data_IF_754906985370
#
_entry.id   IF_754906985370
#
_cell.length_a   1.000
_cell.length_b   1.000
_cell.length_c   1.000
_cell.angle_alpha   90.00
_cell.angle_beta   90.00
_cell.angle_gamma   90.00
#
_symmetry.space_group_name_H-M   'P 1'
#
loop_
_entity.id
_entity.type
_entity.pdbx_description
1 polymer ?
#
# COMPACT_ATOMS: atom_id res chain seq x y z
N UNK A 1 12.69 -10.83 29.64
CA UNK A 1 11.25 -10.78 28.65
C UNK A 1 11.65 -10.11 27.18
N UNK A 2 12.22 -10.83 25.77
CA UNK A 2 12.06 -10.14 24.73
C UNK A 2 10.44 -10.17 24.37
N UNK A 3 9.59 -8.96 24.65
CA UNK A 3 8.60 -8.99 23.96
C UNK A 3 9.02 -8.79 22.32
N UNK A 4 8.04 -9.86 21.55
CA UNK A 4 8.68 -9.69 20.16
C UNK A 4 7.29 -8.73 19.97
N UNK A 5 7.71 -7.96 18.64
CA UNK A 5 6.81 -6.64 18.50
C UNK A 5 5.83 -7.19 17.98
N UNK A 6 4.57 -6.74 18.12
CA UNK A 6 3.41 -7.31 17.28
C UNK A 6 2.95 -7.23 16.42
N UNK A 7 2.32 -8.09 15.61
CA UNK A 7 2.18 -7.92 14.33
C UNK A 7 1.74 -6.29 13.34
N UNK A 8 1.02 -5.55 14.37
CA UNK A 8 0.92 -3.75 13.97
C UNK A 8 1.83 -3.15 14.29
N UNK A 9 3.32 -3.74 15.29
CA UNK A 9 4.54 -2.69 15.30
C UNK A 9 5.32 -3.17 14.20
N UNK A 10 5.27 -4.24 13.92
CA UNK A 10 6.07 -4.67 12.67
C UNK A 10 5.70 -3.79 11.65
N UNK A 11 4.29 -4.38 11.34
CA UNK A 11 3.55 -3.17 10.33
C UNK A 11 4.25 -1.77 10.03
N UNK A 12 3.70 -0.82 11.44
CA UNK A 12 4.46 -0.08 11.32
C UNK A 12 5.51 0.45 10.79
N UNK A 13 6.82 -0.11 11.51
CA UNK A 13 8.19 -0.49 11.03
C UNK A 13 8.40 -0.64 9.78
N UNK A 14 7.55 -1.63 8.92
CA UNK A 14 8.10 -1.56 7.12
C UNK A 14 7.34 0.07 6.77
N UNK A 15 6.12 0.44 7.37
CA UNK A 15 5.90 1.68 6.98
C UNK A 15 6.60 2.80 6.93
N UNK A 16 7.26 2.87 8.43
CA UNK A 16 8.25 3.97 8.14
C UNK A 16 9.93 3.65 7.56
N UNK A 17 10.10 2.66 7.40
CA UNK A 17 11.54 2.08 6.28
C UNK A 17 11.02 2.05 5.19
N UNK A 18 9.90 1.99 4.54
CA UNK A 18 9.21 2.62 3.16
C UNK A 18 9.53 3.86 3.10
N UNK A 19 8.68 4.71 3.70
CA UNK A 19 9.51 6.40 3.87
C UNK A 19 10.85 6.42 4.27
N UNK A 20 11.56 6.16 4.66
CA UNK A 20 12.83 6.34 4.89
C UNK A 20 13.84 6.02 3.52
N UNK A 21 12.95 4.54 2.95
CA UNK A 21 13.89 4.84 1.81
C UNK A 21 13.59 5.58 0.65
N UNK A 22 11.97 5.96 0.32
CA UNK A 22 11.59 7.29 -0.45
C UNK A 22 10.75 8.38 0.14
N UNK A 23 11.30 9.34 0.58
CA UNK A 23 10.77 10.45 1.74
C UNK A 23 9.58 10.71 0.77
N UNK A 24 9.38 10.79 -0.32
CA UNK A 24 8.47 11.19 -1.33
C UNK A 24 6.95 10.84 -1.10
N UNK A 25 7.13 9.58 -0.33
CA UNK A 25 5.68 8.79 0.18
C UNK A 25 4.85 9.34 1.26
N UNK A 26 3.70 9.57 1.50
CA UNK A 26 2.69 9.84 2.10
C UNK A 26 2.89 8.23 3.26
N UNK A 27 2.44 8.29 4.33
CA UNK A 27 2.63 7.33 5.61
C UNK A 27 0.99 6.67 4.69
N UNK A 28 0.25 7.11 3.83
CA UNK A 28 -1.08 6.01 3.23
C UNK A 28 -0.41 5.35 2.34
N UNK A 29 0.14 6.02 1.24
CA UNK A 29 1.11 5.16 -0.18
C UNK A 29 2.05 4.52 0.26
N UNK A 30 3.00 4.59 2.16
CA UNK A 30 3.99 3.35 2.25
C UNK A 30 3.15 2.22 2.97
N UNK A 31 2.28 2.67 3.65
CA UNK A 31 1.17 1.53 4.00
C UNK A 31 0.38 0.72 2.84
N UNK A 32 0.06 1.17 1.71
CA UNK A 32 -0.73 0.58 0.49
C UNK A 32 0.74 -0.09 0.08
N UNK A 33 1.46 0.36 0.04
CA UNK A 33 2.97 -0.69 -0.44
C UNK A 33 3.51 -2.37 0.19
N UNK A 34 3.18 -1.30 1.54
CA UNK A 34 3.52 -2.92 2.23
C UNK A 34 2.29 -3.70 2.44
N UNK A 35 1.24 -3.08 2.74
CA UNK A 35 0.10 -3.86 2.51
C UNK A 35 0.02 -4.75 1.56
N UNK A 36 0.54 -4.32 -0.22
CA UNK A 36 0.53 -5.08 -0.93
C UNK A 36 2.04 -6.22 -0.82
N UNK A 37 2.99 -5.72 -0.21
CA UNK A 37 4.14 -6.91 -0.37
C UNK A 37 4.31 -7.30 0.84
N UNK A 38 2.97 -7.23 1.81
CA UNK A 38 2.66 -8.30 2.70
C UNK A 38 1.34 -9.43 2.36
N UNK A 39 0.86 -9.16 1.20
CA UNK A 39 -0.42 -9.90 0.91
C UNK A 39 -1.34 -10.18 1.98
N UNK A 40 -1.31 -8.21 2.59
CA UNK A 40 -2.53 -8.06 3.46
C UNK A 40 -3.93 -7.35 2.22
N UNK A 41 -3.41 -6.71 1.38
CA UNK A 41 -4.70 -5.96 0.31
C UNK A 41 -3.54 -6.12 -0.38
N UNK A 42 -4.04 -6.32 -1.79
CA UNK A 42 -3.79 -5.75 -3.14
C UNK A 42 -4.80 -5.35 -4.01
N UNK A 43 -5.67 -4.57 -3.46
CA UNK A 43 -6.85 -3.44 -4.23
C UNK A 43 -7.83 -2.88 -2.57
N UNK A 44 -8.38 -1.73 -3.59
CA UNK A 44 -8.76 -0.48 -2.50
C UNK A 44 -9.35 -0.64 -1.57
N UNK A 45 -10.50 -2.05 -1.80
CA UNK A 45 -11.58 -2.07 -0.66
C UNK A 45 -11.34 -3.02 0.24
N UNK A 46 -10.42 -3.94 0.19
CA UNK A 46 -9.96 -4.70 0.97
C UNK A 46 -8.74 -3.71 1.68
N UNK A 47 -7.80 -2.85 1.49
CA UNK A 47 -7.01 -1.93 1.90
C UNK A 47 -8.03 -1.21 2.76
N UNK A 48 -9.14 -0.50 2.77
CA UNK A 48 -9.80 0.28 3.19
C UNK A 48 -10.59 -0.33 4.58
N UNK A 49 -10.92 -1.85 4.23
CA UNK A 49 -11.95 -2.46 5.14
C UNK A 49 -10.93 -3.41 6.35
N UNK A 50 -9.63 -3.00 5.88
CA UNK A 50 -8.36 -3.83 6.97
C UNK A 50 -8.07 -2.83 7.79
N UNK A 51 -7.82 -1.59 7.48
CA UNK A 51 -7.48 -0.37 7.78
C UNK A 51 -8.32 0.26 8.54
N UNK A 52 -9.69 0.15 8.41
CA UNK A 52 -10.73 1.13 8.67
C UNK A 52 -10.11 2.81 7.99
N UNK A 53 -9.92 2.75 6.75
CA UNK A 53 -10.19 3.87 5.75
C UNK A 53 -10.86 3.55 4.59
N UNK A 54 -11.57 4.94 4.71
CA UNK A 54 -12.29 5.43 3.59
C UNK A 54 -11.73 5.58 1.81
N UNK A 55 -12.29 4.77 1.40
CA UNK A 55 -12.57 4.22 0.18
C UNK A 55 -11.88 4.94 -0.74
N UNK A 56 -12.49 6.47 -0.77
CA UNK A 56 -12.54 7.14 -1.78
C UNK A 56 -10.67 8.09 -1.62
N UNK A 57 -10.67 7.83 -0.41
CA UNK A 57 -9.18 8.35 -0.04
C UNK A 57 -7.93 7.02 -0.30
N UNK A 58 -8.01 6.01 -0.22
CA UNK A 58 -7.65 5.10 -0.81
C UNK A 58 -7.60 4.89 -2.19
N UNK A 59 -8.40 5.65 -2.86
CA UNK A 59 -8.70 6.03 -4.71
C UNK A 59 -7.39 6.80 -4.87
N UNK A 60 -7.60 7.76 -4.13
CA UNK A 60 -6.72 9.25 -4.25
C UNK A 60 -5.26 8.77 -4.31
N UNK A 61 -5.04 8.16 -3.04
CA UNK A 61 -3.81 7.78 -2.85
C UNK A 61 -3.14 6.93 -4.59
N UNK A 62 -3.70 6.06 -4.52
CA UNK A 62 -3.71 4.54 -5.51
C UNK A 62 -3.70 5.43 -6.82
N UNK A 63 -4.03 6.35 -7.53
CA UNK A 63 -4.60 6.83 -8.77
C UNK A 63 -2.79 7.69 -8.07
N UNK A 64 -2.67 8.82 -7.29
CA UNK A 64 -1.54 9.57 -7.43
C UNK A 64 0.20 8.58 -7.54
N UNK A 65 0.02 7.12 -7.18
CA UNK A 65 0.76 5.82 -6.98
C UNK A 65 1.00 5.63 -8.46
N UNK A 66 -0.14 5.22 -9.17
CA UNK A 66 0.21 4.69 -10.28
C UNK A 66 0.75 6.47 -11.49
N UNK A 67 0.07 7.27 -10.96
CA UNK A 67 0.84 8.27 -12.08
C UNK A 67 2.30 8.53 -11.27
N UNK A 68 2.84 8.41 -10.62
CA UNK A 68 4.75 8.36 -10.74
C UNK A 68 5.28 7.34 -11.43
N UNK A 69 4.37 6.36 -11.71
CA UNK A 69 5.22 5.57 -12.62
C UNK A 69 5.90 4.50 -12.12
N UNK A 70 6.04 3.21 -12.09
CA UNK A 70 7.29 2.53 -11.55
C UNK A 70 7.63 1.95 -9.90
N UNK A 71 6.28 3.00 -8.93
CA UNK A 71 5.91 2.02 -7.83
C UNK A 71 4.77 1.00 -7.37
N UNK A 72 3.84 1.09 -8.18
CA UNK A 72 2.96 0.39 -8.28
C UNK A 72 2.05 0.37 -9.99
N UNK A 73 1.70 -1.31 -10.33
CA UNK A 73 0.71 -0.64 -11.26
C UNK A 73 -1.12 -0.98 -11.92
N UNK A 74 -1.46 -0.38 -12.24
CA UNK A 74 -2.82 -0.80 -11.82
C UNK A 74 -3.51 -1.87 -13.04
N UNK A 75 -3.74 -3.30 -12.56
CA UNK A 75 -4.31 -4.09 -13.37
C UNK A 75 -5.37 -4.40 -13.84
N UNK A 76 -6.16 -3.95 -12.92
CA UNK A 76 -7.83 -3.82 -12.92
C UNK A 76 -8.60 -2.98 -12.10
N UNK A 77 -9.03 -2.85 -12.91
CA UNK A 77 -10.23 -1.41 -12.38
C UNK A 77 -12.29 -2.01 -12.69
N UNK A 78 -12.41 -2.05 -11.87
CA UNK A 78 -13.95 -2.50 -11.61
C UNK A 78 -14.89 -1.19 -11.73
N UNK A 79 -15.70 -0.88 -13.15
CA UNK A 79 -16.48 0.32 -12.78
C UNK A 79 -17.89 0.15 -12.28
N UNK A 80 -18.31 -0.82 -11.77
CA UNK A 80 -19.35 -0.48 -10.87
C UNK A 80 -19.51 -0.21 -9.48
N UNK A 81 -18.01 -0.77 -8.99
CA UNK A 81 -17.55 -0.96 -7.75
C UNK A 81 -16.56 0.40 -7.13
N UNK A 82 -16.08 0.72 -8.19
CA UNK A 82 -14.80 1.48 -8.07
C UNK A 82 -13.47 0.84 -7.96
N UNK A 83 -13.66 -0.45 -7.52
CA UNK A 83 -12.12 -1.68 -7.26
C UNK A 83 -11.30 -1.48 -7.70
N UNK A 84 -9.93 -0.87 -7.36
CA UNK A 84 -9.03 -0.90 -8.26
C UNK A 84 -8.06 -2.17 -7.60
N UNK A 85 -7.71 -2.80 -8.58
CA UNK A 85 -7.00 -4.03 -8.59
C UNK A 85 -5.17 -3.76 -8.63
N UNK A 86 -4.25 -3.60 -7.94
CA UNK A 86 -3.00 -3.62 -8.68
C UNK A 86 -1.81 -4.44 -8.01
N UNK A 87 -0.23 -4.06 -8.44
CA UNK A 87 0.61 -5.07 -7.95
C UNK A 87 1.63 -3.97 -8.27
N UNK A 88 2.79 -4.48 -7.16
CA UNK A 88 3.72 -4.23 -7.22
C UNK A 88 4.68 -4.79 -8.81
N UNK A 89 5.54 -3.79 -8.74
CA UNK A 89 6.77 -3.98 -10.05
C UNK A 89 7.88 -5.10 -9.37
N UNK A 90 8.27 -5.71 -9.56
CA UNK A 90 9.40 -6.64 -9.17
C UNK A 90 10.29 -5.64 -8.66
N UNK A 91 10.65 -5.50 -7.74
CA UNK A 91 12.11 -4.87 -6.98
C UNK A 91 13.22 -5.63 -7.74
N UNK A 92 13.75 -4.59 -8.74
CA UNK A 92 14.87 -4.80 -9.64
C UNK A 92 16.15 -4.15 -8.85
N UNK A 93 16.29 -5.11 -7.84
CA UNK A 93 17.71 -4.94 -7.10
C UNK A 93 18.55 -4.22 -8.10
N UNK A 94 19.21 -3.03 -8.32
CA UNK A 94 20.26 -2.68 -9.34
C UNK A 94 21.41 -2.24 -8.09
#
# INVERSE_FOLDING_TARGET
MSEEPSEVDRFLALVAAAQEGDASLTAMQAALLVAAKLDIARDSRSFGRTLGIAHSLVLRELNALAERGGVLEIVRRDPRTMRVHYTLPPCSSR
#
